data_IF_168786576520
#
_entry.id   IF_168786576520
#
_cell.length_a   1.000
_cell.length_b   1.000
_cell.length_c   1.000
_cell.angle_alpha   90.00
_cell.angle_beta   90.00
_cell.angle_gamma   90.00
#
_symmetry.space_group_name_H-M   'P 1'
#
loop_
_entity.id
_entity.type
_entity.pdbx_description
1 polymer ?
#
# COMPACT_ATOMS: atom_id res chain seq x y z
N UNK A 1 36.43 15.06 63.70
CA UNK A 1 36.31 13.94 63.20
C UNK A 1 35.25 13.77 62.06
N UNK A 2 35.28 14.19 60.98
CA UNK A 2 34.88 12.90 60.17
C UNK A 2 33.98 12.03 60.05
N UNK A 3 33.04 11.93 58.63
CA UNK A 3 32.74 12.24 57.29
C UNK A 3 31.43 12.87 57.13
N UNK A 4 30.93 13.19 55.95
CA UNK A 4 31.35 13.32 54.54
C UNK A 4 29.53 11.99 54.41
N UNK A 5 29.23 13.09 53.66
CA UNK A 5 28.37 12.67 52.19
C UNK A 5 27.41 13.50 51.86
N UNK A 6 27.88 14.25 50.99
CA UNK A 6 26.76 15.20 49.77
C UNK A 6 26.35 14.11 48.51
N UNK A 7 25.05 14.22 48.47
CA UNK A 7 24.82 14.27 46.84
C UNK A 7 23.39 14.86 46.91
N UNK A 8 23.51 15.59 45.78
CA UNK A 8 22.60 16.48 45.12
C UNK A 8 21.95 15.70 43.98
N UNK A 9 20.40 15.99 43.52
CA UNK A 9 19.78 15.23 42.90
C UNK A 9 18.79 15.86 42.23
N UNK A 10 18.63 17.32 41.52
CA UNK A 10 17.77 17.69 40.96
C UNK A 10 17.24 16.91 39.70
N UNK A 11 16.18 17.08 39.67
CA UNK A 11 15.45 15.93 38.45
C UNK A 11 15.67 17.25 37.15
N UNK A 12 16.16 17.36 36.27
CA UNK A 12 16.35 18.39 34.94
C UNK A 12 15.27 17.16 34.40
N UNK A 13 14.10 17.63 34.63
CA UNK A 13 12.77 17.71 33.63
C UNK A 13 13.24 18.09 32.07
N UNK A 14 13.81 17.19 31.70
CA UNK A 14 13.91 18.10 30.26
C UNK A 14 12.34 17.86 29.13
N UNK A 15 12.12 18.42 29.25
CA UNK A 15 10.53 19.15 28.26
C UNK A 15 10.87 19.06 27.06
N UNK A 16 10.28 17.51 26.29
CA UNK A 16 10.68 16.90 24.83
C UNK A 16 9.95 18.49 24.30
N UNK A 17 10.85 19.97 23.67
CA UNK A 17 10.18 20.21 22.75
C UNK A 17 9.27 19.66 21.54
N UNK A 18 7.98 19.63 22.05
CA UNK A 18 7.06 19.02 20.91
C UNK A 18 7.54 20.32 19.72
N UNK A 19 8.05 19.69 18.47
CA UNK A 19 7.83 20.35 17.36
C UNK A 19 6.34 20.17 16.92
N UNK A 20 5.40 21.24 16.95
CA UNK A 20 4.36 21.16 16.32
C UNK A 20 3.75 19.84 15.30
N UNK A 21 2.99 20.00 14.82
CA UNK A 21 2.83 18.89 13.73
C UNK A 21 2.90 20.13 12.78
N UNK A 22 3.21 19.66 11.19
CA UNK A 22 2.87 20.66 9.98
C UNK A 22 1.47 20.95 9.37
N UNK A 23 1.58 22.13 9.82
CA UNK A 23 0.21 22.79 9.09
C UNK A 23 0.02 22.91 7.87
N UNK A 24 -0.97 22.02 7.05
CA UNK A 24 -1.53 22.59 5.55
C UNK A 24 -2.46 23.01 5.36
N UNK A 25 -2.42 24.17 4.63
CA UNK A 25 -4.16 24.61 4.42
C UNK A 25 -4.24 23.56 2.86
N UNK A 26 -4.91 22.99 2.69
CA UNK A 26 -5.39 22.24 1.44
C UNK A 26 -6.34 23.29 0.72
N UNK A 27 -6.15 23.02 -0.98
CA UNK A 27 -7.27 24.11 -1.93
C UNK A 27 -8.80 23.53 -1.60
N UNK A 28 -8.77 22.07 -1.23
CA UNK A 28 -9.62 21.45 -1.50
C UNK A 28 -9.86 20.59 0.32
N UNK A 29 -11.11 21.21 0.51
CA UNK A 29 -11.41 20.76 2.16
C UNK A 29 -12.76 19.61 1.61
N UNK A 30 -12.46 18.09 2.76
CA UNK A 30 -13.88 17.82 2.61
C UNK A 30 -12.96 16.59 3.86
N UNK A 31 -14.30 15.41 3.97
CA UNK A 31 -14.05 14.18 4.97
C UNK A 31 -13.34 13.45 3.82
N UNK A 32 -12.64 12.44 4.38
CA UNK A 32 -12.26 10.98 3.59
C UNK A 32 -13.69 9.85 3.31
N UNK A 33 -13.94 9.78 2.24
CA UNK A 33 -15.02 9.31 1.71
C UNK A 33 -15.34 8.14 2.36
N UNK A 34 -16.28 7.35 3.14
CA UNK A 34 -16.69 6.16 3.49
C UNK A 34 -17.29 4.79 2.33
N UNK A 35 -16.82 3.88 2.17
CA UNK A 35 -17.11 2.82 1.59
C UNK A 35 -18.49 2.17 2.24
N UNK A 36 -19.32 1.39 1.44
CA UNK A 36 -20.08 0.90 1.93
C UNK A 36 -20.28 -0.66 2.36
N UNK A 37 -18.18 -1.04 1.68
CA UNK A 37 -17.18 -2.52 2.45
C UNK A 37 -16.09 -1.97 2.02
N UNK A 38 -15.47 -3.25 2.97
CA UNK A 38 -14.01 -3.39 2.57
C UNK A 38 -13.75 -3.45 1.29
N UNK A 39 -14.90 -4.25 0.49
CA UNK A 39 -14.09 -5.15 -0.74
C UNK A 39 -13.49 -4.64 -1.73
N UNK A 40 -12.51 -4.16 -2.24
CA UNK A 40 -11.70 -4.05 -2.62
C UNK A 40 -10.67 -4.81 -3.67
N UNK A 41 -10.22 -4.16 -5.29
CA UNK A 41 -9.68 -4.94 -6.05
C UNK A 41 -8.34 -4.40 -6.74
N UNK A 42 -7.22 -4.94 -6.91
CA UNK A 42 -6.05 -4.30 -7.41
C UNK A 42 -6.51 -4.60 -9.44
N UNK A 43 -7.11 -3.42 -9.58
CA UNK A 43 -7.78 -3.38 -10.88
C UNK A 43 -7.32 -3.36 -12.20
N UNK A 44 -7.18 -4.55 -12.92
CA UNK A 44 -6.60 -4.08 -14.61
C UNK A 44 -8.05 -4.28 -15.38
N UNK A 45 -9.31 -4.81 -14.88
CA UNK A 45 -9.87 -4.91 -15.79
C UNK A 45 -11.37 -4.19 -15.25
N UNK A 46 -11.30 -2.64 -16.11
CA UNK A 46 -12.66 -1.54 -15.30
C UNK A 46 -13.98 -2.26 -15.24
N UNK A 47 -14.45 -2.80 -16.01
CA UNK A 47 -15.83 -2.99 -16.50
C UNK A 47 -16.27 -4.48 -15.57
N UNK A 48 -15.12 -5.32 -15.47
CA UNK A 48 -15.13 -6.49 -14.23
C UNK A 48 -14.93 -6.14 -13.34
N UNK A 49 -14.18 -5.24 -13.08
CA UNK A 49 -13.75 -4.86 -11.43
C UNK A 49 -15.36 -4.13 -10.81
N UNK A 50 -16.14 -2.86 -11.80
CA UNK A 50 -17.25 -2.60 -11.77
C UNK A 50 -18.67 -3.39 -11.50
N UNK A 51 -18.55 -4.62 -12.02
CA UNK A 51 -19.44 -5.75 -12.29
C UNK A 51 -19.12 -6.64 -10.90
N UNK A 52 -18.21 -6.70 -10.72
CA UNK A 52 -17.87 -7.63 -9.26
C UNK A 52 -18.16 -6.37 -7.87
N UNK A 53 -19.06 -5.20 -8.35
CA UNK A 53 -19.19 -4.38 -7.09
C UNK A 53 -18.28 -4.20 -6.23
N UNK A 54 -17.10 -3.80 -6.51
CA UNK A 54 -16.08 -3.41 -5.82
C UNK A 54 -16.17 -1.88 -5.39
N UNK A 55 -15.95 -1.63 -3.68
CA UNK A 55 -15.80 -0.21 -2.85
C UNK A 55 -14.49 0.33 -3.35
N UNK A 56 -13.33 -0.63 -3.39
CA UNK A 56 -12.02 -0.03 -3.33
C UNK A 56 -11.53 -0.42 -4.48
N UNK A 57 -10.20 0.54 -5.40
CA UNK A 57 -9.61 0.23 -6.05
C UNK A 57 -8.21 0.31 -5.88
N UNK A 58 -7.50 -0.68 -6.20
CA UNK A 58 -5.96 -0.11 -6.41
C UNK A 58 -5.50 -0.38 -7.71
N UNK A 59 -4.64 1.03 -8.22
CA UNK A 59 -3.87 1.18 -9.88
C UNK A 59 -2.60 1.28 -9.49
N UNK A 60 -2.02 0.38 -10.32
CA UNK A 60 -0.58 0.90 -10.30
C UNK A 60 -0.38 2.38 -10.95
N UNK A 61 0.34 3.14 -10.66
CA UNK A 61 0.62 4.30 -11.14
C UNK A 61 2.22 4.58 -10.87
N UNK A 62 2.93 4.68 -12.49
CA UNK A 62 4.35 4.84 -12.57
C UNK A 62 4.69 6.04 -13.24
N UNK A 63 5.22 6.44 -12.10
CA UNK A 63 5.55 8.00 -12.86
C UNK A 63 7.02 8.15 -13.87
N UNK A 64 7.68 6.71 -13.92
CA UNK A 64 8.88 6.49 -14.86
C UNK A 64 7.88 7.21 -16.40
N UNK A 65 6.63 6.30 -16.56
CA UNK A 65 5.78 6.69 -18.11
C UNK A 65 4.59 8.15 -17.87
N UNK A 66 4.90 8.87 -17.08
CA UNK A 66 4.25 9.79 -16.84
C UNK A 66 4.90 11.20 -17.36
N UNK A 67 5.93 11.50 -16.09
CA UNK A 67 6.98 12.53 -16.86
C UNK A 67 7.67 13.07 -18.17
N UNK A 68 7.59 13.84 -19.02
CA UNK A 68 8.27 14.08 -19.86
C UNK A 68 8.81 15.46 -19.81
N UNK A 69 10.43 14.91 -19.46
CA UNK A 69 11.39 16.11 -19.04
C UNK A 69 11.38 16.94 -20.09
N UNK A 70 11.54 16.64 -21.56
CA UNK A 70 11.81 17.34 -23.04
C UNK A 70 10.71 18.19 -23.35
N UNK A 71 8.95 17.85 -22.81
CA UNK A 71 8.34 18.19 -23.31
C UNK A 71 7.69 17.45 -24.55
N UNK A 72 6.65 17.79 -24.89
CA UNK A 72 5.66 17.16 -26.33
C UNK A 72 5.24 17.91 -27.07
N UNK A 73 4.16 18.20 -28.16
CA UNK A 73 3.30 19.03 -28.88
C UNK A 73 2.09 18.82 -27.92
N UNK A 74 1.02 19.61 -27.32
CA UNK A 74 -0.04 19.60 -26.25
C UNK A 74 0.16 18.56 -25.05
N UNK A 75 1.27 18.35 -24.80
CA UNK A 75 1.46 17.62 -23.46
C UNK A 75 1.44 18.41 -22.34
N UNK A 76 0.13 18.07 -21.28
CA UNK A 76 -0.21 18.67 -20.14
C UNK A 76 0.77 19.26 -19.34
N UNK A 77 0.91 20.72 -18.46
CA UNK A 77 1.92 21.32 -18.03
C UNK A 77 1.48 21.64 -16.81
N UNK A 78 2.28 21.82 -15.82
CA UNK A 78 2.47 21.85 -14.25
C UNK A 78 3.42 23.19 -13.64
N UNK A 79 2.94 24.42 -13.60
CA UNK A 79 3.68 25.84 -12.59
C UNK A 79 4.12 25.28 -11.18
N UNK A 80 5.35 25.23 -11.22
CA UNK A 80 5.93 24.47 -9.53
C UNK A 80 6.76 24.94 -9.27
N UNK A 81 6.96 26.29 -8.11
CA UNK A 81 8.22 26.82 -7.74
C UNK A 81 8.60 27.66 -9.06
N UNK A 82 7.90 28.26 -10.01
CA UNK A 82 8.63 28.90 -11.15
C UNK A 82 8.74 28.25 -12.11
N UNK A 83 8.56 26.98 -12.15
CA UNK A 83 9.33 25.83 -13.19
C UNK A 83 8.26 25.55 -13.66
N UNK A 84 8.30 25.44 -14.69
CA UNK A 84 6.99 24.18 -15.82
C UNK A 84 7.79 22.94 -16.04
N UNK A 85 6.96 22.04 -15.65
CA UNK A 85 7.33 20.48 -15.76
C UNK A 85 5.85 20.12 -16.91
N UNK A 86 6.04 19.28 -17.49
CA UNK A 86 5.34 18.44 -18.42
C UNK A 86 5.04 17.13 -18.39
N UNK A 87 3.90 16.23 -19.04
CA UNK A 87 3.53 14.67 -18.52
C UNK A 87 3.08 14.32 -19.88
N UNK A 88 3.00 13.19 -20.30
CA UNK A 88 2.81 12.22 -20.94
C UNK A 88 1.71 12.74 -20.97
N UNK A 89 0.87 12.93 -22.28
CA UNK A 89 -0.50 12.77 -22.20
C UNK A 89 -1.01 11.85 -22.54
N UNK A 90 -0.88 10.98 -23.22
CA UNK A 90 -1.87 9.20 -23.48
C UNK A 90 -1.63 8.48 -21.95
N UNK A 91 -0.29 8.56 -21.44
CA UNK A 91 -0.23 8.45 -19.95
C UNK A 91 -1.72 8.27 -18.64
N UNK A 92 -1.54 9.90 -18.78
CA UNK A 92 -2.05 10.71 -18.11
C UNK A 92 -3.77 10.46 -18.64
N UNK A 93 -4.31 10.76 -20.08
CA UNK A 93 -5.50 10.41 -20.25
C UNK A 93 -6.06 8.82 -19.93
N UNK A 94 -5.22 8.24 -20.05
CA UNK A 94 -5.32 6.36 -19.84
C UNK A 94 -5.34 6.74 -18.36
N UNK A 95 -4.78 7.30 -17.74
CA UNK A 95 -5.22 6.79 -15.91
C UNK A 95 -6.29 7.44 -15.81
N UNK A 96 -6.80 8.97 -16.17
CA UNK A 96 -8.12 9.25 -15.93
C UNK A 96 -9.13 8.98 -16.52
N UNK A 97 -9.34 8.37 -17.56
CA UNK A 97 -10.21 6.87 -17.96
C UNK A 97 -10.54 6.06 -16.58
N UNK A 98 -9.67 5.66 -16.74
CA UNK A 98 -9.61 4.56 -15.63
C UNK A 98 -10.48 5.08 -13.84
N UNK A 99 -9.47 6.14 -13.51
CA UNK A 99 -9.91 6.91 -12.63
C UNK A 99 -11.71 7.32 -12.43
N UNK A 100 -11.76 7.45 -13.24
CA UNK A 100 -13.37 8.29 -13.76
C UNK A 100 -14.30 7.41 -13.77
N UNK A 101 -13.79 6.40 -14.49
CA UNK A 101 -14.86 5.05 -14.44
C UNK A 101 -15.35 5.00 -12.91
N UNK A 102 -14.49 4.23 -12.26
CA UNK A 102 -14.58 3.63 -10.89
C UNK A 102 -14.99 4.50 -10.01
N UNK A 103 -14.39 6.07 -9.98
CA UNK A 103 -15.37 7.07 -8.65
C UNK A 103 -16.25 7.49 -9.43
N UNK A 104 -16.77 7.00 -10.33
CA UNK A 104 -18.14 8.14 -10.82
C UNK A 104 -19.17 6.73 -10.34
N UNK A 105 -18.83 5.75 -10.04
CA UNK A 105 -19.79 4.56 -9.37
C UNK A 105 -19.46 4.59 -7.87
N UNK A 106 -18.98 5.59 -7.16
CA UNK A 106 -18.51 5.51 -5.94
C UNK A 106 -17.31 4.62 -5.30
N UNK A 107 -16.08 4.17 -6.24
CA UNK A 107 -15.44 3.50 -5.97
C UNK A 107 -14.16 4.56 -5.14
N UNK A 108 -13.83 3.88 -3.80
CA UNK A 108 -12.48 4.78 -3.57
C UNK A 108 -11.51 4.22 -4.38
N UNK A 109 -10.71 5.27 -4.53
CA UNK A 109 -9.48 4.42 -5.69
C UNK A 109 -8.63 5.35 -5.11
N UNK A 110 -7.35 4.30 -4.80
CA UNK A 110 -5.99 4.45 -4.25
C UNK A 110 -5.00 4.17 -5.29
N UNK A 111 -3.68 5.34 -5.48
CA UNK A 111 -2.77 4.80 -6.32
C UNK A 111 -1.86 4.12 -5.50
N UNK A 112 -1.08 3.41 -6.24
CA UNK A 112 0.64 2.37 -5.74
C UNK A 112 1.39 2.95 -6.60
N UNK A 113 1.96 4.16 -6.21
CA UNK A 113 3.10 4.88 -6.76
C UNK A 113 4.08 4.47 -7.24
N UNK A 114 4.38 4.00 -8.38
CA UNK A 114 6.32 3.26 -8.59
C UNK A 114 7.36 4.51 -9.24
N UNK A 115 8.36 4.19 -9.32
CA UNK A 115 9.25 4.47 -10.43
C UNK A 115 10.08 3.32 -10.85
N UNK A 116 9.08 2.94 -12.06
CA UNK A 116 10.42 1.62 -12.70
C UNK A 116 11.75 1.77 -13.74
N UNK A 117 12.28 1.17 -13.83
CA UNK A 117 14.04 1.65 -14.53
C UNK A 117 13.08 1.68 -16.34
N UNK A 118 12.79 2.88 -16.50
CA UNK A 118 11.84 3.50 -18.53
C UNK A 118 13.35 2.87 -19.65
N UNK A 119 14.33 2.84 -19.12
CA UNK A 119 15.16 3.04 -20.23
C UNK A 119 15.35 4.25 -21.09
N UNK A 120 14.88 5.14 -20.22
CA UNK A 120 15.16 6.63 -20.22
C UNK A 120 15.90 7.14 -20.04
N UNK A 121 17.16 7.15 -20.05
CA UNK A 121 18.51 8.06 -18.99
C UNK A 121 17.76 9.18 -18.32
N UNK A 122 17.65 9.79 -18.87
CA UNK A 122 17.20 10.87 -18.71
C UNK A 122 15.86 11.06 -17.32
N UNK A 123 14.93 10.34 -17.93
CA UNK A 123 13.65 9.89 -17.09
C UNK A 123 14.29 9.11 -15.71
N UNK A 124 15.03 7.97 -16.02
CA UNK A 124 15.96 7.17 -14.91
C UNK A 124 16.92 8.36 -13.96
N UNK A 125 17.50 9.23 -14.25
CA UNK A 125 18.07 10.09 -13.41
C UNK A 125 17.38 11.09 -12.51
N UNK A 126 16.55 11.05 -13.17
CA UNK A 126 15.06 12.44 -12.85
C UNK A 126 14.49 11.56 -11.35
N UNK A 127 14.07 10.12 -11.86
CA UNK A 127 13.05 9.74 -10.61
C UNK A 127 13.46 8.70 -10.44
N UNK A 128 14.68 8.10 -10.40
CA UNK A 128 15.17 6.72 -9.92
C UNK A 128 16.26 7.19 -8.79
N UNK A 129 16.26 6.68 -7.62
CA UNK A 129 17.19 6.65 -6.63
C UNK A 129 18.46 6.41 -7.13
N UNK A 130 19.94 7.42 -6.91
CA UNK A 130 20.76 7.01 -7.79
C UNK A 130 21.64 5.85 -7.04
N UNK A 131 21.76 5.16 -5.97
CA UNK A 131 22.01 3.87 -5.57
C UNK A 131 21.63 2.66 -6.30
N UNK A 132 20.15 2.83 -7.41
CA UNK A 132 19.67 1.35 -7.69
C UNK A 132 20.28 0.88 -8.43
N UNK A 133 20.64 -0.52 -8.24
CA UNK A 133 20.96 -1.22 -8.89
C UNK A 133 20.40 -1.39 -10.35
N UNK A 134 21.30 -1.36 -11.43
CA UNK A 134 21.04 -1.07 -12.76
C UNK A 134 20.05 -2.25 -12.93
N UNK A 135 20.68 -3.64 -12.04
CA UNK A 135 19.68 -5.00 -13.03
C UNK A 135 18.67 -5.02 -11.52
N UNK A 136 18.30 -4.27 -11.15
CA UNK A 136 17.42 -3.68 -9.89
C UNK A 136 16.24 -5.33 -10.22
N UNK A 137 15.99 -6.22 -9.15
CA UNK A 137 14.72 -7.17 -9.40
C UNK A 137 13.34 -5.99 -10.13
N UNK A 138 12.81 -6.89 -10.57
CA UNK A 138 11.44 -6.66 -10.99
C UNK A 138 11.66 -4.71 -12.07
N UNK A 139 12.89 -4.66 -12.04
CA UNK A 139 12.73 -3.09 -12.87
C UNK A 139 12.40 -2.06 -11.41
N UNK A 140 12.55 -2.10 -10.47
CA UNK A 140 11.47 -1.81 -9.39
C UNK A 140 12.76 -0.68 -8.47
N UNK A 141 12.78 0.74 -9.01
CA UNK A 141 13.86 1.85 -7.88
C UNK A 141 12.86 2.07 -7.18
N UNK A 142 13.34 2.99 -6.12
CA UNK A 142 13.17 3.91 -4.86
C UNK A 142 13.03 5.01 -5.74
N UNK A 143 12.15 6.18 -5.20
CA UNK A 143 12.39 7.59 -5.61
C UNK A 143 13.84 8.40 -5.42
N UNK A 144 13.79 9.16 -6.61
CA UNK A 144 15.15 9.81 -6.66
C UNK A 144 14.79 11.33 -5.43
N UNK A 145 15.17 11.34 -3.99
CA UNK A 145 15.24 12.69 -3.26
C UNK A 145 16.72 12.97 -2.74
N UNK A 146 17.32 12.39 -3.65
CA UNK A 146 19.06 12.56 -3.04
C UNK A 146 19.19 13.94 -3.74
N UNK A 147 18.80 14.14 -4.90
CA UNK A 147 19.03 15.37 -6.34
C UNK A 147 18.22 16.50 -5.75
N UNK A 148 18.08 17.80 -5.51
CA UNK A 148 17.18 18.77 -6.16
C UNK A 148 16.18 18.81 -7.06
N UNK A 149 16.37 18.39 -8.33
CA UNK A 149 15.65 17.70 -9.65
C UNK A 149 14.65 17.12 -9.20
N UNK A 150 14.96 15.93 -8.92
CA UNK A 150 14.33 14.36 -8.42
C UNK A 150 13.15 14.92 -7.20
N UNK A 151 13.86 15.17 -6.16
CA UNK A 151 13.17 16.63 -5.45
C UNK A 151 11.71 17.48 -5.93
N UNK A 152 12.20 18.09 -7.21
CA UNK A 152 10.78 19.04 -7.57
C UNK A 152 10.60 18.02 -8.25
N UNK A 153 11.02 17.60 -9.39
CA UNK A 153 9.83 16.50 -10.18
C UNK A 153 8.87 15.44 -9.66
N UNK A 154 9.21 14.95 -8.54
CA UNK A 154 8.78 14.25 -7.48
C UNK A 154 7.13 15.23 -6.73
N UNK A 155 7.59 16.04 -6.14
CA UNK A 155 6.39 17.28 -5.85
C UNK A 155 5.89 17.84 -6.21
N UNK A 156 6.43 18.15 -7.95
CA UNK A 156 5.44 18.80 -8.89
C UNK A 156 4.81 18.00 -9.77
N UNK A 157 4.94 16.75 -9.88
CA UNK A 157 4.44 15.40 -10.42
C UNK A 157 2.90 15.27 -9.40
N UNK A 158 3.62 14.89 -8.37
CA UNK A 158 2.27 14.47 -7.30
C UNK A 158 1.65 15.74 -7.28
N UNK A 159 2.19 17.01 -7.13
CA UNK A 159 1.09 18.20 -7.03
C UNK A 159 0.05 18.06 -7.79
N UNK A 160 0.56 18.28 -8.94
CA UNK A 160 -0.47 18.00 -10.02
C UNK A 160 -1.11 17.22 -10.07
N UNK A 161 -0.98 15.99 -9.93
CA UNK A 161 -1.76 14.55 -10.09
C UNK A 161 -2.73 14.93 -8.96
N UNK A 162 -2.62 15.26 -8.26
CA UNK A 162 -3.29 15.72 -6.51
C UNK A 162 -4.28 16.83 -7.24
N UNK A 163 -3.95 18.28 -7.21
CA UNK A 163 -5.05 18.49 -8.21
C UNK A 163 -6.29 18.11 -9.01
N UNK A 164 -5.27 17.64 -9.77
CA UNK A 164 -6.06 16.84 -11.03
C UNK A 164 -7.33 16.03 -10.65
N UNK A 165 -6.85 15.29 -9.89
CA UNK A 165 -7.97 14.36 -9.33
C UNK A 165 -8.58 14.38 -7.89
N UNK A 166 -8.64 15.95 -7.73
CA UNK A 166 -9.19 16.35 -6.17
C UNK A 166 -10.51 17.44 -6.85
N UNK A 167 -10.65 17.81 -7.94
CA UNK A 167 -11.09 18.84 -8.13
C UNK A 167 -12.69 18.41 -7.59
N UNK A 168 -13.68 19.96 -7.74
CA UNK A 168 -14.64 19.67 -7.42
C UNK A 168 -15.85 19.42 -8.37
N UNK A 169 -15.59 19.57 -9.58
CA UNK A 169 -16.22 19.20 -11.01
C UNK A 169 -15.88 17.80 -11.17
N UNK A 170 -15.27 17.00 -10.59
CA UNK A 170 -14.35 15.56 -11.07
C UNK A 170 -13.94 15.46 -12.31
N UNK A 171 -13.80 16.31 -13.13
CA UNK A 171 -13.58 16.33 -14.46
C UNK A 171 -12.97 15.24 -14.85
N UNK A 172 -11.68 14.47 -14.06
CA UNK A 172 -10.60 13.67 -14.16
C UNK A 172 -11.02 12.31 -13.56
N UNK A 173 -11.99 11.99 -12.47
CA UNK A 173 -12.58 11.13 -11.53
C UNK A 173 -11.84 11.89 -10.12
N UNK A 174 -11.77 10.72 -9.15
CA UNK A 174 -11.21 10.84 -7.49
C UNK A 174 -10.00 9.91 -7.24
N UNK A 175 -9.03 10.58 -6.81
CA UNK A 175 -8.37 9.43 -5.74
C UNK A 175 -8.28 10.66 -4.38
N UNK A 176 -8.08 9.23 -3.55
CA UNK A 176 -8.04 9.09 -1.90
C UNK A 176 -6.96 9.19 -1.10
N UNK A 177 -6.02 8.25 -1.94
CA UNK A 177 -4.93 7.42 -1.32
C UNK A 177 -3.45 7.11 -2.47
N UNK A 178 -2.72 7.08 -1.64
CA UNK A 178 -1.31 7.49 -2.34
C UNK A 178 -0.02 6.68 -1.43
N UNK A 179 -0.03 5.24 -1.68
CA UNK A 179 0.95 4.68 -1.42
C UNK A 179 2.78 4.65 -2.32
N UNK A 180 3.27 4.54 -1.30
CA UNK A 180 4.57 5.49 -1.95
C UNK A 180 5.46 4.16 -1.99
N UNK A 181 5.71 3.82 -3.06
CA UNK A 181 6.46 2.80 -3.30
C UNK A 181 5.83 1.51 -3.19
N UNK A 182 6.34 0.04 -3.48
CA UNK A 182 6.08 -1.12 -2.93
C UNK A 182 7.28 -1.96 -1.85
N UNK A 183 6.24 -2.65 -1.19
CA UNK A 183 6.76 -2.88 -0.04
C UNK A 183 8.04 -3.23 0.42
N UNK A 184 8.03 -1.85 0.81
CA UNK A 184 9.48 -1.25 1.35
C UNK A 184 10.48 -1.50 2.20
N UNK A 185 10.04 -2.84 3.19
CA UNK A 185 10.88 -3.41 3.66
C UNK A 185 11.81 -4.56 3.30
N UNK A 186 10.94 -4.98 1.98
CA UNK A 186 11.83 -5.69 1.05
C UNK A 186 12.53 -4.65 0.04
N UNK A 187 12.92 -3.71 0.01
CA UNK A 187 13.23 -2.54 -0.94
C UNK A 187 14.22 -3.17 -1.93
N UNK A 188 14.74 -4.03 -1.68
CA UNK A 188 16.15 -4.62 -2.74
C UNK A 188 15.39 -5.14 -3.76
N UNK A 189 13.82 -5.21 -3.64
CA UNK A 189 13.26 -6.16 -4.86
C UNK A 189 12.25 -4.84 -4.96
N UNK A 190 11.21 -4.19 -3.90
CA UNK A 190 10.33 -3.95 -5.11
C UNK A 190 10.47 -2.19 -4.42
N UNK A 191 11.42 -1.63 -4.09
CA UNK A 191 11.74 -0.17 -3.90
C UNK A 191 13.51 0.08 -3.72
N UNK A 192 14.40 0.09 -5.10
CA UNK A 192 15.28 -0.55 -4.95
C UNK A 192 16.27 0.79 -4.59
N UNK A 193 16.92 0.96 -3.59
CA UNK A 193 18.15 2.08 -2.85
C UNK A 193 19.23 1.23 -3.23
N UNK A 194 19.59 0.03 -3.72
CA UNK A 194 21.04 -0.14 -3.41
C UNK A 194 20.92 -0.66 -2.30
N UNK A 195 22.60 -1.54 -1.67
CA UNK A 195 22.76 -2.34 -0.52
C UNK A 195 22.69 -0.89 0.53
N UNK A 196 21.69 -0.56 1.67
CA UNK A 196 21.70 0.21 2.74
C UNK A 196 20.91 -0.67 3.52
N UNK A 197 21.49 0.09 4.96
CA UNK A 197 21.05 0.21 6.24
C UNK A 197 19.44 0.16 6.38
N UNK A 198 18.63 -0.69 7.51
CA UNK A 198 17.42 -0.08 7.49
C UNK A 198 17.18 1.46 7.63
N UNK A 199 17.91 2.16 8.71
CA UNK A 199 18.05 3.36 9.18
C UNK A 199 18.43 4.35 8.35
N UNK A 200 19.14 3.89 7.14
CA UNK A 200 19.64 4.55 6.11
C UNK A 200 18.74 4.92 5.14
N UNK A 201 17.92 3.66 4.89
CA UNK A 201 16.67 3.76 4.57
C UNK A 201 15.41 4.51 4.50
N UNK A 202 15.29 4.30 5.88
CA UNK A 202 13.89 4.74 6.63
C UNK A 202 13.94 6.66 6.58
N UNK A 203 15.10 6.92 6.48
CA UNK A 203 15.32 8.52 6.61
C UNK A 203 15.21 9.00 5.28
N UNK A 204 15.81 8.70 3.99
CA UNK A 204 15.30 8.51 2.52
C UNK A 204 13.95 8.63 2.31
N UNK A 205 13.29 7.39 2.60
CA UNK A 205 11.73 7.13 2.56
C UNK A 205 11.44 8.13 3.37
N UNK A 206 11.44 8.26 4.61
CA UNK A 206 10.59 9.33 5.44
C UNK A 206 11.14 11.13 4.53
N UNK A 207 12.00 11.22 3.90
CA UNK A 207 11.74 12.11 2.80
C UNK A 207 10.85 12.36 1.35
N UNK A 208 10.81 11.00 1.35
CA UNK A 208 10.07 10.90 0.40
C UNK A 208 9.03 11.00 0.13
N UNK A 209 8.46 9.92 1.64
CA UNK A 209 6.92 9.99 1.66
C UNK A 209 6.05 11.81 2.59
N UNK A 210 7.16 12.34 3.13
CA UNK A 210 6.86 14.07 3.60
C UNK A 210 6.55 14.65 2.59
N UNK A 211 7.90 14.67 1.53
CA UNK A 211 7.66 15.84 0.20
C UNK A 211 6.24 15.16 -0.73
N UNK A 212 6.01 13.71 -0.30
CA UNK A 212 4.92 13.27 -1.13
C UNK A 212 3.13 13.97 -0.48
N UNK A 213 3.62 13.98 0.97
CA UNK A 213 2.57 14.24 1.87
C UNK A 213 2.25 15.67 1.73
N UNK A 214 3.54 16.94 1.05
CA UNK A 214 3.31 18.15 1.71
C UNK A 214 2.20 18.24 0.02
N UNK A 215 2.87 17.76 -0.94
CA UNK A 215 2.41 17.96 -2.27
C UNK A 215 0.90 17.92 -2.16
N UNK A 216 0.78 16.39 -1.82
CA UNK A 216 -1.08 16.01 -1.94
C UNK A 216 -1.70 16.62 -1.23
N UNK A 217 -1.52 16.94 0.25
CA UNK A 217 -2.48 17.18 1.06
C UNK A 217 -2.33 19.02 0.65
N UNK A 218 -1.43 19.40 0.21
CA UNK A 218 -1.59 21.11 -0.58
C UNK A 218 -2.94 21.36 -0.87
N UNK A 219 -3.21 19.95 -1.84
CA UNK A 219 -4.02 19.69 -3.03
C UNK A 219 -5.68 19.23 -2.28
N UNK A 220 -5.25 18.47 -1.82
CA UNK A 220 -6.76 17.81 -0.64
C UNK A 220 -6.52 17.44 0.88
N UNK A 221 -7.46 17.88 1.83
CA UNK A 221 -7.81 17.65 2.83
C UNK A 221 -8.27 16.20 3.13
N UNK A 222 -8.54 15.30 2.17
CA UNK A 222 -8.88 13.82 2.80
C UNK A 222 -7.57 12.97 2.10
N UNK A 223 -7.04 13.57 1.13
CA UNK A 223 -6.26 12.75 0.06
C UNK A 223 -4.84 11.67 1.62
N UNK A 224 -5.03 10.98 1.39
CA UNK A 224 -3.62 10.08 2.15
C UNK A 224 -2.54 9.39 2.11
N UNK A 225 -1.55 9.33 2.97
CA UNK A 225 -0.41 9.19 2.08
C UNK A 225 0.07 7.62 2.71
N UNK A 226 0.29 6.99 2.29
CA UNK A 226 0.38 5.32 2.59
C UNK A 226 2.06 4.77 2.51
N UNK A 227 2.25 4.32 3.69
CA UNK A 227 3.77 3.11 3.34
C UNK A 227 3.40 2.35 3.22
N UNK A 228 4.12 1.59 2.49
CA UNK A 228 4.17 0.15 1.73
C UNK A 228 4.92 -1.11 2.41
N UNK A 229 4.35 -1.62 3.11
CA UNK A 229 5.13 -2.83 4.03
C UNK A 229 4.90 -4.18 3.54
N UNK A 230 5.03 -5.06 3.31
CA UNK A 230 4.90 -7.17 3.20
C UNK A 230 5.00 -7.37 4.65
N UNK A 231 4.72 -8.88 5.11
CA UNK A 231 4.63 -9.28 6.27
C UNK A 231 5.20 -9.88 6.75
N UNK A 232 6.84 -9.60 6.98
CA UNK A 232 7.55 -9.91 7.69
C UNK A 232 8.05 -8.76 8.50
N UNK A 233 7.21 -9.17 9.82
CA UNK A 233 6.88 -8.04 11.06
C UNK A 233 8.18 -7.65 11.20
N UNK A 234 8.82 -8.86 12.10
CA UNK A 234 10.12 -9.19 13.58
C UNK A 234 10.68 -10.13 12.67
N UNK A 235 11.15 -10.42 11.33
CA UNK A 235 12.18 -11.12 10.34
C UNK A 235 12.15 -10.03 9.03
N UNK A 236 12.45 -10.81 8.60
CA UNK A 236 13.00 -9.98 7.18
C UNK A 236 12.61 -11.25 5.70
N UNK A 237 12.82 -10.77 4.84
CA UNK A 237 12.78 -11.36 3.75
C UNK A 237 13.70 -12.29 3.20
N UNK A 238 13.73 -13.51 3.01
CA UNK A 238 14.81 -14.04 3.52
C UNK A 238 15.49 -14.15 2.48
N UNK A 239 15.41 -13.77 1.61
CA UNK A 239 16.37 -14.20 0.25
C UNK A 239 17.32 -12.89 -0.15
N UNK A 240 17.22 -11.81 1.20
CA UNK A 240 17.84 -10.78 0.94
C UNK A 240 18.94 -10.79 2.53
N UNK A 241 19.99 -10.23 2.48
CA UNK A 241 20.67 -9.69 3.78
C UNK A 241 19.80 -8.62 4.25
N UNK A 242 20.79 -8.24 5.62
CA UNK A 242 19.92 -6.71 6.45
C UNK A 242 20.38 -5.70 5.45
N UNK A 243 21.04 -5.80 4.70
CA UNK A 243 21.15 -4.24 3.26
C UNK A 243 20.13 -4.55 2.26
N UNK A 244 19.17 -5.28 2.69
CA UNK A 244 18.68 -5.68 0.97
C UNK A 244 16.91 -5.69 1.89
N UNK A 245 16.98 -6.14 2.46
CA UNK A 245 15.58 -6.23 3.49
C UNK A 245 15.89 -5.98 4.78
N UNK A 246 14.91 -5.81 5.31
CA UNK A 246 14.59 -5.54 7.10
C UNK A 246 13.44 -5.49 7.48
N UNK A 247 12.93 -5.70 9.10
CA UNK A 247 12.30 -6.04 9.91
C UNK A 247 10.80 -5.00 9.58
N UNK A 248 9.73 -4.92 9.27
CA UNK A 248 8.87 -4.06 8.91
C UNK A 248 8.54 -3.29 10.39
N UNK A 249 8.29 -3.79 11.85
CA UNK A 249 8.22 -3.40 12.85
C UNK A 249 9.31 -2.37 13.32
N UNK A 250 10.52 -2.79 13.40
CA UNK A 250 11.58 -1.65 13.31
C UNK A 250 11.75 -0.65 12.67
N UNK A 251 11.68 -1.26 11.29
CA UNK A 251 11.19 0.09 10.44
C UNK A 251 10.53 1.18 10.81
N UNK A 252 8.89 1.08 11.42
CA UNK A 252 7.68 1.49 11.52
C UNK A 252 7.96 1.98 12.48
N UNK A 253 8.77 1.70 14.07
CA UNK A 253 9.48 2.50 14.93
C UNK A 253 10.00 3.15 14.45
N UNK A 254 10.87 2.92 14.17
CA UNK A 254 11.98 4.15 13.34
C UNK A 254 11.81 5.45 12.52
N UNK A 255 10.73 4.94 11.58
CA UNK A 255 10.01 5.91 10.86
C UNK A 255 8.47 7.31 11.68
N UNK A 256 8.74 6.61 12.70
CA UNK A 256 7.78 7.12 13.06
C UNK A 256 8.06 7.93 14.55
N UNK A 257 9.74 7.68 14.62
CA UNK A 257 10.60 8.40 15.90
C UNK A 257 10.77 9.58 15.16
N UNK A 258 11.41 9.60 14.07
CA UNK A 258 12.23 10.44 12.76
C UNK A 258 10.99 11.37 12.14
N UNK A 259 10.05 10.70 12.17
CA UNK A 259 8.91 11.86 11.94
C UNK A 259 8.41 12.48 12.44
N UNK A 260 8.19 12.53 13.59
CA UNK A 260 8.07 13.07 14.96
C UNK A 260 8.92 14.20 15.46
N UNK A 261 10.46 13.94 15.43
CA UNK A 261 11.72 14.58 15.66
C UNK A 261 11.56 15.78 14.82
N UNK A 262 11.10 15.55 13.65
CA UNK A 262 11.20 16.48 12.08
C UNK A 262 9.71 17.17 12.51
N UNK A 263 8.62 17.36 13.34
CA UNK A 263 7.33 17.35 12.70
C UNK A 263 6.44 16.35 12.30
N UNK A 264 5.47 15.64 13.05
CA UNK A 264 4.71 14.67 12.97
C UNK A 264 3.86 15.20 11.96
N UNK A 265 3.13 14.05 11.23
CA UNK A 265 2.25 14.35 10.29
C UNK A 265 1.47 13.25 9.53
N UNK A 266 -0.01 13.31 9.63
CA UNK A 266 -0.92 11.75 8.87
C UNK A 266 -0.71 10.78 7.89
N UNK A 267 0.62 10.52 8.30
CA UNK A 267 1.26 8.95 7.02
C UNK A 267 -0.01 8.09 7.83
N UNK A 268 0.09 7.48 6.78
CA UNK A 268 -0.54 5.95 7.42
C UNK A 268 0.04 4.06 6.25
N UNK A 269 -0.60 3.82 6.64
CA UNK A 269 -0.11 2.22 6.23
C UNK A 269 -1.05 1.79 5.09
N UNK A 270 -0.18 0.85 4.31
CA UNK A 270 -0.38 0.13 3.22
C UNK A 270 0.35 -1.15 3.36
N UNK A 271 -0.78 -2.73 4.05
CA UNK A 271 0.06 -3.54 4.47
C UNK A 271 -0.13 -4.72 3.72
N UNK A 272 0.68 -5.65 3.17
CA UNK A 272 0.37 -6.88 2.62
C UNK A 272 0.13 -8.49 3.34
N UNK A 273 -0.62 -8.90 3.75
CA UNK A 273 -0.48 -9.27 4.83
C UNK A 273 -0.90 -11.37 3.58
N UNK A 274 0.20 -11.50 3.16
CA UNK A 274 0.10 -12.70 1.69
C UNK A 274 0.58 -13.92 3.20
N UNK A 275 -0.36 -15.10 3.31
CA UNK A 275 0.16 -16.29 3.77
C UNK A 275 1.26 -16.48 3.95
N UNK A 276 1.89 -17.28 5.04
CA UNK A 276 3.31 -17.29 5.38
C UNK A 276 4.29 -17.68 4.05
N UNK A 277 3.53 -18.60 3.74
CA UNK A 277 4.35 -19.41 2.09
C UNK A 277 3.07 -18.94 1.54
N UNK A 278 3.67 -18.15 -0.09
CA UNK A 278 2.78 -17.85 -0.93
C UNK A 278 1.90 -18.49 -1.66
N UNK A 279 2.48 -20.05 -1.95
CA UNK A 279 1.78 -20.88 -2.67
C UNK A 279 0.93 -21.81 -1.85
N UNK A 280 0.45 -21.76 -0.40
CA UNK A 280 0.15 -22.58 0.63
C UNK A 280 -0.90 -21.25 0.88
N UNK A 281 -2.29 -21.29 0.26
CA UNK A 281 -3.31 -20.38 0.72
C UNK A 281 -4.25 -20.57 1.95
N UNK A 282 -3.91 -21.52 2.83
CA UNK A 282 -4.10 -22.19 4.05
C UNK A 282 -3.59 -21.03 4.90
N UNK A 283 -3.36 -19.96 5.18
CA UNK A 283 -3.17 -18.86 6.12
C UNK A 283 -3.25 -19.41 7.27
N UNK A 284 -4.77 -20.24 8.35
CA UNK A 284 -5.26 -20.60 9.56
C UNK A 284 -3.75 -21.58 9.53
N UNK A 285 -3.36 -22.51 8.68
CA UNK A 285 -1.61 -22.79 9.22
C UNK A 285 -0.55 -22.47 9.55
N UNK A 286 -0.32 -21.21 9.15
CA UNK A 286 0.94 -20.33 9.00
C UNK A 286 1.12 -20.55 10.97
N UNK A 287 2.61 -21.00 10.75
CA UNK A 287 3.09 -20.77 11.93
C UNK A 287 3.98 -19.86 12.22
N UNK A 288 4.52 -18.87 11.31
CA UNK A 288 5.24 -17.97 12.02
C UNK A 288 4.43 -16.33 12.13
N UNK A 289 2.92 -16.51 12.15
CA UNK A 289 2.19 -15.72 12.40
C UNK A 289 1.19 -16.13 13.67
N UNK A 290 2.10 -15.75 15.03
CA UNK A 290 1.74 -15.97 16.42
C UNK A 290 0.98 -14.93 16.68
N UNK A 291 0.48 -15.07 18.10
CA UNK A 291 -0.54 -14.02 18.92
C UNK A 291 0.24 -12.88 19.27
N UNK A 292 1.59 -12.99 19.76
CA UNK A 292 2.28 -11.96 20.48
C UNK A 292 2.63 -10.78 19.26
N UNK A 293 1.88 -9.46 19.25
CA UNK A 293 2.33 -8.79 18.52
C UNK A 293 3.80 -8.01 18.60
N UNK A 294 4.69 -8.29 19.75
CA UNK A 294 6.11 -8.08 19.93
C UNK A 294 6.60 -8.49 19.04
N UNK A 295 6.82 -10.26 19.24
CA UNK A 295 7.95 -11.28 18.79
C UNK A 295 7.01 -11.65 17.15
N UNK A 296 6.10 -11.50 17.31
CA UNK A 296 5.13 -12.49 15.98
C UNK A 296 6.31 -12.17 14.57
N UNK A 297 6.68 -13.46 14.27
CA UNK A 297 8.02 -13.11 12.90
C UNK A 297 6.94 -12.42 11.76
N UNK A 298 5.67 -12.61 11.23
CA UNK A 298 4.61 -11.90 10.57
C UNK A 298 3.30 -12.03 10.85
N UNK A 299 3.21 -10.81 10.30
CA UNK A 299 1.88 -10.80 10.48
C UNK A 299 0.93 -11.01 8.98
N UNK A 300 0.09 -12.15 9.47
CA UNK A 300 -0.91 -12.47 8.23
C UNK A 300 -1.78 -12.26 8.04
N UNK A 301 -3.26 -13.06 7.07
CA UNK A 301 -4.69 -13.19 7.49
C UNK A 301 -4.47 -13.79 8.74
N UNK A 302 -3.80 -14.66 9.55
CA UNK A 302 -4.33 -15.52 10.65
C UNK A 302 -4.04 -14.68 11.87
N UNK A 303 -3.23 -13.58 12.22
CA UNK A 303 -2.95 -12.81 12.68
C UNK A 303 -3.56 -11.03 13.09
N UNK A 304 -4.43 -11.12 11.45
CA UNK A 304 -3.93 -9.79 11.29
C UNK A 304 -4.43 -8.33 12.11
N UNK A 305 -5.41 -8.95 13.05
CA UNK A 305 -5.66 -7.85 14.45
C UNK A 305 -4.88 -7.25 15.04
N UNK A 306 -3.69 -8.21 14.90
CA UNK A 306 -2.69 -7.58 16.33
C UNK A 306 -1.61 -6.67 15.52
N UNK A 307 -2.06 -6.22 14.14
CA UNK A 307 -1.50 -4.59 13.21
C UNK A 307 -2.59 -3.66 13.93
N UNK A 308 -4.09 -3.50 13.93
CA UNK A 308 -4.26 -2.17 14.45
C UNK A 308 -4.06 -1.87 15.87
N UNK A 309 -4.17 -2.86 16.48
CA UNK A 309 -3.65 -2.86 17.77
C UNK A 309 -2.60 -2.24 18.07
N UNK A 310 -1.25 -2.94 17.14
CA UNK A 310 -0.18 -2.23 17.26
C UNK A 310 0.15 -1.02 17.12
N UNK A 311 -0.75 -0.25 15.72
CA UNK A 311 -0.95 0.88 15.90
C UNK A 311 -1.81 2.09 16.99
N UNK A 312 -2.51 1.17 17.84
CA UNK A 312 -2.66 2.13 18.51
C UNK A 312 -1.87 2.64 20.21
N UNK A 313 -0.25 2.42 19.81
CA UNK A 313 0.49 2.65 20.69
C UNK A 313 0.59 4.46 21.03
N UNK A 314 1.32 5.30 22.32
CA UNK A 314 0.83 6.45 21.94
C UNK A 314 2.09 6.97 21.30
N UNK A 315 3.06 6.58 21.14
CA UNK A 315 4.01 6.70 19.86
C UNK A 315 4.04 6.39 18.44
N UNK A 316 3.28 6.03 18.12
CA UNK A 316 2.65 5.91 16.50
C UNK A 316 1.18 6.90 16.22
N UNK A 317 0.31 6.84 17.29
CA UNK A 317 -0.80 8.22 16.93
C UNK A 317 -0.19 9.63 16.56
N UNK A 318 -1.62 9.99 15.61
CA UNK A 318 -1.06 11.05 15.16
C UNK A 318 -2.77 12.13 15.60
N UNK A 319 -2.09 13.65 16.48
CA UNK A 319 -3.26 14.21 17.32
C UNK A 319 -4.60 12.92 18.05
N UNK A 320 -3.32 12.12 19.06
CA UNK A 320 -4.20 11.26 19.38
C UNK A 320 -5.16 9.84 18.84
N UNK A 321 -5.16 9.86 17.93
CA UNK A 321 -5.79 9.78 16.79
C UNK A 321 -4.95 7.92 16.12
N UNK A 322 -5.32 6.43 15.93
CA UNK A 322 -3.96 5.24 15.55
C UNK A 322 -4.26 6.06 13.96
N UNK A 323 -3.10 5.45 13.31
CA UNK A 323 -3.31 5.25 11.32
C UNK A 323 -4.03 4.26 11.51
N UNK A 324 -4.68 4.44 9.83
CA UNK A 324 -5.03 3.93 9.19
C UNK A 324 -4.45 2.91 8.23
N UNK A 325 -4.51 1.69 7.81
CA UNK A 325 -4.61 0.76 7.60
C UNK A 325 -5.62 0.47 6.35
N UNK A 326 -4.44 0.29 4.87
CA UNK A 326 -5.30 -0.94 3.97
C UNK A 326 -4.73 -1.96 3.42
N UNK A 327 -5.32 -3.21 2.98
CA UNK A 327 -4.86 -4.06 2.29
C UNK A 327 -4.53 -3.98 1.14
N UNK A 328 -3.58 -3.43 0.54
CA UNK A 328 -3.43 -2.73 -0.58
C UNK A 328 -2.98 -3.82 -1.62
N UNK A 329 -2.21 -4.76 -1.52
CA UNK A 329 -2.13 -6.48 -2.24
C UNK A 329 -1.90 -7.47 -1.49
N UNK A 330 -2.58 -8.52 -1.78
CA UNK A 330 -2.56 -10.13 -1.53
C UNK A 330 -3.28 -10.85 -1.97
N UNK A 331 -2.95 -11.72 -2.16
CA UNK A 331 -3.45 -12.96 -2.86
C UNK A 331 -3.33 -14.44 -2.41
N UNK A 332 -4.16 -15.48 -2.78
CA UNK A 332 -4.13 -16.78 -2.30
C UNK A 332 -4.09 -17.38 -3.84
N UNK A 333 -2.96 -18.35 -3.49
CA UNK A 333 -2.62 -19.20 -4.56
C UNK A 333 -3.93 -20.42 -4.90
N UNK A 334 -3.53 -20.87 -6.52
CA UNK A 334 -4.24 -21.65 -6.27
C UNK A 334 -3.80 -22.99 -6.74
N UNK A 335 -3.61 -24.09 -5.40
CA UNK A 335 -2.63 -24.80 -5.15
C UNK A 335 -2.83 -25.93 -6.79
N UNK A 336 -1.88 -26.51 -6.74
CA UNK A 336 -2.23 -27.86 -7.84
C UNK A 336 -3.03 -28.69 -7.79
N UNK A 337 -3.42 -29.68 -8.29
CA UNK A 337 -4.91 -30.22 -8.13
C UNK A 337 -6.41 -29.72 -8.22
N UNK A 338 -7.38 -30.53 -8.21
CA UNK A 338 -8.90 -30.67 -8.69
C UNK A 338 -9.46 -29.59 -7.60
N UNK A 339 -8.92 -29.46 -6.45
CA UNK A 339 -9.38 -29.00 -5.27
C UNK A 339 -8.68 -27.05 -5.19
N UNK A 340 -7.77 -26.85 -6.06
CA UNK A 340 -7.07 -26.43 -5.93
C UNK A 340 -8.01 -24.43 -5.76
N UNK A 341 -8.81 -24.19 -6.42
CA UNK A 341 -9.91 -23.11 -6.69
C UNK A 341 -10.68 -23.14 -5.51
N UNK A 342 -11.18 -24.64 -5.13
CA UNK A 342 -11.97 -24.49 -4.01
C UNK A 342 -11.05 -24.02 -2.51
N UNK A 343 -10.16 -24.39 -2.95
CA UNK A 343 -9.09 -24.18 -1.44
C UNK A 343 -8.45 -22.52 -1.47
N UNK A 344 -8.38 -22.17 -2.76
CA UNK A 344 -8.02 -20.52 -2.86
C UNK A 344 -9.31 -20.07 -2.58
N UNK A 345 -10.85 -19.88 -2.89
CA UNK A 345 -11.67 -19.48 -2.74
C UNK A 345 -12.10 -19.74 -1.43
N UNK A 346 -11.82 -20.76 -0.34
CA UNK A 346 -12.21 -20.73 1.20
C UNK A 346 -11.46 -19.98 1.64
N UNK A 347 -10.15 -19.51 1.25
CA UNK A 347 -9.01 -18.90 2.19
C UNK A 347 -10.17 -17.08 1.89
N UNK A 348 -10.09 -16.74 0.64
CA UNK A 348 -10.43 -15.68 0.39
C UNK A 348 -11.84 -14.95 0.86
N UNK A 349 -12.97 -16.58 1.18
CA UNK A 349 -13.87 -16.34 1.96
C UNK A 349 -13.53 -15.85 3.80
N UNK A 350 -12.94 -17.15 4.31
CA UNK A 350 -12.06 -17.05 5.74
C UNK A 350 -11.74 -15.58 5.60
N UNK A 351 -10.09 -14.83 5.07
CA UNK A 351 -10.06 -13.81 5.05
C UNK A 351 -10.91 -12.24 5.17
N UNK A 352 -12.04 -12.67 3.72
CA UNK A 352 -12.77 -11.16 3.90
C UNK A 352 -13.84 -11.00 5.27
N UNK A 353 -13.99 -12.39 5.81
CA UNK A 353 -15.13 -11.67 7.16
C UNK A 353 -14.09 -11.83 8.24
N UNK A 354 -12.69 -12.02 8.21
CA UNK A 354 -12.29 -11.63 9.38
C UNK A 354 -11.90 -10.09 9.24
N UNK A 355 -11.37 -9.74 7.66
CA UNK A 355 -11.28 -8.21 7.58
C UNK A 355 -12.40 -7.13 7.87
N UNK A 356 -13.51 -8.02 7.30
CA UNK A 356 -14.99 -7.16 7.81
C UNK A 356 -15.27 -6.73 8.63
N UNK A 357 -14.92 -6.90 10.26
CA UNK A 357 -14.94 -6.63 11.35
C UNK A 357 -13.80 -6.02 12.11
N UNK A 358 -12.84 -5.91 11.04
CA UNK A 358 -11.69 -5.19 12.09
C UNK A 358 -11.66 -3.46 12.28
N UNK A 359 -12.00 -3.13 12.78
CA UNK A 359 -11.70 -1.78 13.48
C UNK A 359 -10.17 -1.25 12.70
N UNK A 360 -9.95 0.19 12.30
CA UNK A 360 -8.35 0.14 11.60
C UNK A 360 -8.18 -0.18 10.43
N UNK A 361 -9.15 -1.26 9.86
CA UNK A 361 -8.78 -1.64 8.22
C UNK A 361 -9.61 -1.11 7.39
N UNK A 362 -9.35 -0.27 6.65
CA UNK A 362 -10.26 0.81 5.80
C UNK A 362 -10.40 -0.23 4.40
N UNK A 363 -10.11 -1.19 3.90
CA UNK A 363 -10.33 -2.00 2.88
C UNK A 363 -9.46 -3.11 2.73
N UNK A 364 -9.67 -3.84 2.15
CA UNK A 364 -9.00 -5.13 1.22
C UNK A 364 -9.00 -5.15 -0.07
N UNK A 365 -8.11 -4.81 -0.51
CA UNK A 365 -7.65 -4.77 -2.16
C UNK A 365 -7.03 -6.27 -2.79
N UNK A 366 -7.53 -7.27 -3.07
CA UNK A 366 -7.19 -8.30 -3.47
C UNK A 366 -6.51 -7.97 -4.54
N UNK A 367 -5.02 -8.41 -4.64
CA UNK A 367 -4.44 -9.27 -5.38
C UNK A 367 -4.41 -10.70 -5.92
N UNK A 368 -5.16 -11.09 -7.08
CA UNK A 368 -5.11 -10.45 -8.29
C UNK A 368 -6.46 -10.39 -9.17
N UNK A 369 -6.74 -9.37 -10.32
CA UNK A 369 -7.56 -9.58 -10.84
C UNK A 369 -7.58 -11.08 -11.91
N UNK A 370 -6.30 -11.18 -12.28
CA UNK A 370 -6.51 -11.93 -13.40
C UNK A 370 -4.85 -12.38 -13.45
N UNK A 371 -4.49 -13.99 -13.42
CA UNK A 371 -3.60 -14.59 -12.92
C UNK A 371 -2.68 -14.16 -14.29
N UNK A 372 -1.15 -13.87 -13.34
CA UNK A 372 -0.13 -13.63 -14.56
C UNK A 372 1.33 -15.11 -15.06
N UNK A 373 1.79 -14.78 -15.93
CA UNK A 373 2.92 -15.47 -16.13
C UNK A 373 4.17 -15.29 -15.43
N UNK A 374 3.85 -14.15 -14.87
CA UNK A 374 5.01 -12.94 -14.75
C UNK A 374 5.82 -13.12 -13.23
N UNK A 375 4.83 -14.10 -12.62
CA UNK A 375 4.78 -13.44 -10.97
C UNK A 375 5.49 -14.76 -10.34
N UNK A 376 6.56 -15.55 -10.77
CA UNK A 376 7.03 -16.47 -9.88
C UNK A 376 5.96 -17.79 -9.80
N UNK A 377 4.92 -18.24 -10.70
CA UNK A 377 4.08 -19.33 -10.99
C UNK A 377 3.29 -19.27 -10.06
N UNK A 378 3.01 -17.55 -9.21
CA UNK A 378 1.95 -17.62 -8.38
C UNK A 378 0.30 -17.47 -9.32
N UNK A 379 -0.53 -17.90 -8.66
CA UNK A 379 -2.14 -18.14 -9.30
C UNK A 379 -3.25 -17.47 -8.47
N UNK A 380 -2.73 -16.18 -8.67
CA UNK A 380 -3.82 -15.61 -7.29
C UNK A 380 -5.12 -14.82 -7.78
N UNK A 381 -5.05 -14.73 -8.86
CA UNK A 381 -6.56 -14.27 -9.83
C UNK A 381 -7.78 -14.55 -9.44
N UNK A 382 -9.06 -13.70 -9.89
CA UNK A 382 -10.03 -14.16 -9.89
C UNK A 382 -10.77 -15.03 -10.74
N UNK A 383 -9.58 -14.21 -11.74
CA UNK A 383 -10.04 -15.18 -13.39
C UNK A 383 -8.55 -15.88 -13.33
N UNK A 384 -8.32 -16.83 -14.35
CA UNK A 384 -7.82 -17.67 -14.95
C UNK A 384 -6.53 -16.78 -16.40
N UNK A 385 -5.35 -17.02 -16.30
CA UNK A 385 -4.93 -16.13 -17.91
C UNK A 385 -4.91 -17.30 -18.89
N UNK A 386 -5.17 -18.46 -18.54
CA UNK A 386 -5.10 -20.06 -19.52
C UNK A 386 -6.65 -19.41 -20.14
N UNK A 387 -6.78 -19.25 -21.49
CA UNK A 387 -8.14 -19.00 -22.42
C UNK A 387 -8.75 -20.53 -22.02
N UNK A 388 -9.76 -20.30 -22.10
CA UNK A 388 -10.81 -21.53 -22.38
C UNK A 388 -11.71 -21.36 -23.54
N UNK A 389 -12.46 -22.37 -24.19
CA UNK A 389 -13.54 -21.99 -25.66
C UNK A 389 -14.07 -21.31 -25.38
N UNK A 390 -14.15 -19.64 -26.21
CA UNK A 390 -14.93 -18.74 -25.71
C UNK A 390 -14.86 -17.67 -24.65
N UNK A 391 -13.75 -17.41 -23.64
CA UNK A 391 -13.58 -16.97 -22.45
C UNK A 391 -12.27 -16.90 -22.22
N UNK A 392 -11.53 -16.09 -23.06
CA UNK A 392 -9.95 -15.68 -22.84
C UNK A 392 -9.34 -15.43 -21.35
N UNK A 393 -10.56 -15.44 -20.13
CA UNK A 393 -9.71 -15.42 -19.17
C UNK A 393 -10.97 -15.90 -18.10
N UNK A 394 -10.69 -16.97 -17.91
CA UNK A 394 -12.10 -18.10 -17.33
C UNK A 394 -11.88 -17.54 -15.90
N UNK A 395 -13.01 -17.53 -15.76
CA UNK A 395 -13.92 -17.50 -13.80
C UNK A 395 -12.89 -18.18 -13.12
N UNK A 396 -12.51 -17.99 -12.14
CA UNK A 396 -12.14 -19.24 -11.06
C UNK A 396 -12.85 -19.58 -9.64
N UNK A 397 -13.00 -20.18 -9.12
CA UNK A 397 -14.58 -20.07 -8.23
C UNK A 397 -14.44 -19.12 -7.37
N UNK A 398 -12.85 -18.34 -7.19
CA UNK A 398 -12.71 -17.49 -6.12
C UNK A 398 -14.09 -16.17 -6.75
N UNK A 399 -14.20 -16.59 -7.97
CA UNK A 399 -14.64 -14.86 -8.22
C UNK A 399 -16.38 -14.71 -7.88
N UNK A 400 -17.20 -15.69 -8.08
CA UNK A 400 -18.49 -15.76 -7.13
C UNK A 400 -18.44 -15.94 -5.65
N UNK A 401 -17.26 -15.88 -4.90
CA UNK A 401 -17.09 -15.25 -4.08
C UNK A 401 -17.14 -14.10 -3.52
N UNK A 402 -15.96 -13.82 -4.15
CA UNK A 402 -15.47 -12.38 -4.59
C UNK A 402 -16.70 -11.49 -4.64
N UNK A 403 -17.73 -11.64 -5.95
CA UNK A 403 -18.67 -10.76 -6.41
C UNK A 403 -19.97 -10.90 -4.91
N UNK A 404 -20.37 -12.06 -4.33
CA UNK A 404 -21.24 -12.39 -3.06
C UNK A 404 -20.61 -11.64 -2.00
N UNK A 405 -19.41 -11.34 -1.73
CA UNK A 405 -18.83 -11.14 -0.08
C UNK A 405 -19.67 -10.31 0.83
N UNK A 406 -19.88 -9.04 -0.23
CA UNK A 406 -20.38 -7.76 1.11
C UNK A 406 -22.16 -7.57 0.45
N UNK A 407 -22.89 -8.93 -0.31
CA UNK A 407 -24.25 -8.87 -1.01
C UNK A 407 -24.91 -10.12 0.17
N UNK A 408 -25.89 -9.27 0.27
CA UNK A 408 -26.47 -10.53 0.91
C UNK A 408 -27.03 -11.82 0.56
N UNK A 409 -26.59 -12.10 -0.14
CA UNK A 409 -25.88 -13.89 -0.78
C UNK A 409 -24.92 -14.45 -0.04
N UNK A 410 -24.10 -13.24 0.48
CA UNK A 410 -22.54 -14.25 1.00
C UNK A 410 -23.06 -15.39 1.78
N UNK A 411 -23.93 -15.51 2.69
CA UNK A 411 -23.77 -16.94 3.64
C UNK A 411 -23.94 -18.02 2.74
N UNK A 412 -24.63 -18.27 1.57
CA UNK A 412 -24.75 -18.97 0.69
C UNK A 412 -23.93 -19.32 -0.47
N UNK A 413 -22.93 -18.36 -0.70
CA UNK A 413 -21.77 -18.52 -1.71
C UNK A 413 -20.57 -19.16 -0.80
N UNK A 414 -20.86 -18.85 0.39
CA UNK A 414 -19.01 -19.11 1.59
C UNK A 414 -19.47 -20.13 2.19
N UNK A 415 -20.51 -20.75 2.44
CA UNK A 415 -21.29 -22.09 3.30
C UNK A 415 -20.16 -22.74 2.96
N UNK A 416 -19.59 -23.60 1.83
CA UNK A 416 -18.69 -24.17 1.23
C UNK A 416 -17.15 -24.34 1.94
N UNK A 417 -16.91 -23.49 2.15
CA UNK A 417 -15.59 -23.12 2.64
C UNK A 417 -15.49 -23.53 4.39
N UNK A 418 -16.77 -23.16 5.16
CA UNK A 418 -17.05 -23.92 6.41
C UNK A 418 -15.77 -25.31 6.63
N UNK A 419 -16.48 -26.45 6.40
CA UNK A 419 -15.68 -27.26 6.16
C UNK A 419 -13.91 -27.46 5.49
N UNK A 420 -14.06 -26.75 4.69
CA UNK A 420 -12.46 -26.74 3.92
C UNK A 420 -11.70 -26.06 5.05
N UNK A 421 -12.05 -25.09 5.85
CA UNK A 421 -11.47 -24.18 6.76
C UNK A 421 -11.50 -24.79 8.33
N UNK A 422 -12.63 -26.15 8.26
CA UNK A 422 -12.25 -26.80 9.76
C UNK A 422 -13.21 -25.89 10.56
N UNK A 423 -14.26 -25.08 10.08
CA UNK A 423 -15.21 -24.39 10.76
C UNK A 423 -16.38 -24.61 11.07
N UNK A 424 -17.32 -24.83 11.83
CA UNK A 424 -19.28 -24.97 11.96
C UNK A 424 -19.89 -23.63 11.66
N UNK A 425 -19.23 -22.68 11.98
CA UNK A 425 -20.06 -21.47 11.13
C UNK A 425 -19.14 -20.04 11.49
N UNK A 426 -19.80 -19.07 10.79
CA UNK A 426 -18.38 -17.80 10.66
C UNK A 426 -18.39 -16.72 12.20
N UNK A 427 -19.48 -17.35 13.34
CA UNK A 427 -19.25 -16.03 14.10
C UNK A 427 -18.15 -16.82 15.44
N UNK A 428 -17.73 -18.13 14.99
CA UNK A 428 -16.75 -18.60 15.99
C UNK A 428 -15.54 -17.70 15.30
N UNK A 429 -15.16 -17.47 14.13
CA UNK A 429 -13.90 -17.23 13.85
C UNK A 429 -13.28 -15.75 14.25
N UNK A 430 -13.61 -15.50 15.59
CA UNK A 430 -12.63 -13.91 15.70
C UNK A 430 -13.35 -14.28 17.26
N UNK A 431 -12.23 -14.67 17.99
CA UNK A 431 -11.90 -14.39 19.53
C UNK A 431 -10.52 -14.67 19.60
#
# INVERSE_FOLDING_TARGET
>A
MNFASLVIGGALAFGLASVSAESISSRHAGPYPVAASKKGLQVELVDDALALGVKHAGLNFNLSDLIAPRGGTNDPSWEFAGRRYHFQRGNLEGMDQRIKALSDRGVVVNLIVLTYQSGDPEVDRILIHPRCATNAPNRLGNFNTVTDEGRRWLAATLEFCAERWSRPDQRYGRVVGYIMGNEVNSHWWWANTGRVSMKEFADDYLRTVRLAHKAIRKESSWARVYLSLEHHWNIRYAAGDEKQSFPARAFVDYFARQARAGGDFDWQLAFHPYPEDLFEPRFWNDKTATTNILTTPRITFKNIELLPAYLCRRELLFHGQPRRIILSEQGFHTPKGADGELIQAAAYCYAYKKIERLDGIDAFILHRHVDNAHEGGLLLGLRSNQPREGEPRPRKKIYECFRAADTPEWEKAFAFALPVIGMRNWDAGGR
#
